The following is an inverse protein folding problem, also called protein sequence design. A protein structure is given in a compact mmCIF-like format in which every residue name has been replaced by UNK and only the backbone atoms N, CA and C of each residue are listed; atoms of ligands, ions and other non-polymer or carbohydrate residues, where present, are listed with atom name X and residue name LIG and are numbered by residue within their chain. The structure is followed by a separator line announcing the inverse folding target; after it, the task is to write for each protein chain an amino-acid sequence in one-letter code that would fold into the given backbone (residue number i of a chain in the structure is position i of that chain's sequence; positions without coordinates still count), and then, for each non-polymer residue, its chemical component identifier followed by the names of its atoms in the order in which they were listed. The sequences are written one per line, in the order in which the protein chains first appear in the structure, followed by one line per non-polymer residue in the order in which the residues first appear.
data_IF_947139410686
#
_entry.id   IF_947139410686
#
_cell.length_a   1.000
_cell.length_b   1.000
_cell.length_c   1.000
_cell.angle_alpha   90.00
_cell.angle_beta   90.00
_cell.angle_gamma   90.00
#
_symmetry.space_group_name_H-M   'P 1'
#
loop_
_entity.id
_entity.type
_entity.pdbx_description
1 polymer ?
#
# COMPACT_ATOMS: atom_id res chain seq x y z
N UNK A 1 -8.15 5.74 16.90
CA UNK A 1 -6.98 5.53 15.95
C UNK A 1 -7.28 5.20 14.89
N UNK A 2 -7.01 5.28 13.80
CA UNK A 2 -7.16 5.05 12.68
C UNK A 2 -6.91 3.73 12.02
N UNK A 3 -7.81 3.44 11.55
CA UNK A 3 -7.67 1.62 11.13
C UNK A 3 -6.83 1.81 9.57
N UNK A 4 -6.58 1.20 8.93
CA UNK A 4 -6.39 0.76 7.40
C UNK A 4 -7.15 -0.30 6.70
N UNK A 5 -7.89 0.38 5.89
CA UNK A 5 -8.75 -0.92 5.03
C UNK A 5 -8.12 -0.83 3.94
N UNK A 6 -7.86 -2.28 3.58
CA UNK A 6 -7.29 -2.54 2.44
C UNK A 6 -7.74 -2.31 1.36
N UNK A 7 -7.32 -1.86 0.33
CA UNK A 7 -8.72 -1.31 -1.36
C UNK A 7 -8.34 -2.36 -2.06
N UNK A 8 -6.99 -2.59 -2.38
CA UNK A 8 -6.24 -3.32 -3.45
C UNK A 8 -4.81 -3.79 -3.19
N UNK A 9 -4.20 -5.22 -3.30
CA UNK A 9 -2.95 -5.55 -3.30
C UNK A 9 -2.60 -6.51 -4.32
N UNK A 10 -1.46 -6.37 -4.15
CA UNK A 10 -0.82 -7.62 -5.38
C UNK A 10 0.61 -8.10 -4.68
N UNK A 11 0.66 -9.26 -4.92
CA UNK A 11 1.42 -10.39 -4.14
C UNK A 11 2.38 -10.78 -5.78
N UNK A 12 3.70 -9.86 -5.57
CA UNK A 12 5.06 -10.30 -6.66
C UNK A 12 5.64 -11.44 -6.29
N UNK A 13 5.80 -12.30 -7.22
CA UNK A 13 6.45 -13.23 -7.10
C UNK A 13 6.15 -14.24 -5.74
N UNK A 14 4.76 -14.84 -5.50
CA UNK A 14 4.34 -15.75 -4.70
C UNK A 14 5.39 -16.84 -4.56
N UNK A 15 5.71 -17.31 -5.28
CA UNK A 15 6.35 -18.89 -5.13
C UNK A 15 7.40 -18.21 -3.97
N UNK A 16 8.19 -17.46 -3.89
CA UNK A 16 9.47 -16.89 -2.96
C UNK A 16 9.24 -17.12 -1.49
N UNK A 17 10.06 -17.35 -0.85
CA UNK A 17 9.61 -17.16 0.77
C UNK A 17 9.27 -16.02 1.38
N UNK A 18 9.90 -14.84 0.61
CA UNK A 18 9.11 -13.63 1.36
C UNK A 18 8.99 -13.03 -0.28
N UNK A 19 7.53 -13.08 -0.49
CA UNK A 19 6.86 -12.28 -1.36
C UNK A 19 6.11 -10.77 -1.37
N UNK A 20 6.81 -10.20 -1.94
CA UNK A 20 6.88 -8.74 -1.98
C UNK A 20 5.08 -8.52 -2.09
N UNK A 21 4.38 -7.87 -1.44
CA UNK A 21 2.75 -7.23 -1.59
C UNK A 21 3.03 -5.79 -1.05
N UNK A 22 2.26 -5.30 -2.69
CA UNK A 22 2.14 -3.75 -2.55
C UNK A 22 0.68 -3.49 -2.00
N UNK A 23 0.37 -2.58 -1.50
CA UNK A 23 -1.13 -2.46 -0.80
C UNK A 23 -1.52 -1.39 -1.05
N UNK A 24 -2.44 -1.20 -0.87
CA UNK A 24 -2.96 -0.03 -1.13
C UNK A 24 -4.55 0.24 0.09
N UNK A 25 -4.45 1.19 0.29
CA UNK A 25 -5.00 1.17 1.62
C UNK A 25 -5.66 2.45 1.76
N UNK A 26 -6.77 2.84 2.77
CA UNK A 26 -7.46 3.97 3.17
C UNK A 26 -7.48 3.89 4.46
N UNK A 27 -7.33 5.46 5.23
CA UNK A 27 -6.92 5.19 6.66
C UNK A 27 -8.58 5.79 7.03
N UNK A 28 -9.43 5.11 7.92
CA UNK A 28 -10.85 5.57 8.79
C UNK A 28 -10.57 5.14 10.21
N UNK A 29 -11.04 6.60 10.86
CA UNK A 29 -11.29 8.21 10.20
C UNK A 29 -9.85 8.63 9.52
N UNK A 30 -10.15 9.34 8.57
CA UNK A 30 -8.94 9.91 8.08
C UNK A 30 -8.30 11.06 8.77
N UNK A 31 -7.31 11.60 8.91
CA UNK A 31 -6.71 12.75 9.30
C UNK A 31 -7.21 13.95 8.49
N UNK A 32 -6.91 13.01 7.43
CA UNK A 32 -6.87 14.11 6.26
C UNK A 32 -7.83 13.85 5.13
N UNK A 33 -9.22 13.99 5.39
CA UNK A 33 -10.29 13.84 4.64
C UNK A 33 -9.88 13.66 2.83
N UNK A 34 -9.20 14.80 2.26
CA UNK A 34 -9.17 15.18 0.92
C UNK A 34 -7.75 14.45 0.59
N UNK A 35 -7.30 13.34 1.39
CA UNK A 35 -6.20 12.63 1.41
C UNK A 35 -5.86 11.31 1.95
N UNK A 36 -6.98 10.76 1.85
CA UNK A 36 -7.14 9.67 3.42
C UNK A 36 -6.21 8.39 2.91
N UNK A 37 -5.50 8.24 1.55
CA UNK A 37 -5.01 7.06 1.03
C UNK A 37 -3.93 7.17 1.48
N UNK A 38 -3.02 5.62 1.57
CA UNK A 38 -1.99 5.18 1.82
C UNK A 38 -1.57 4.15 0.93
N UNK A 39 -0.12 4.05 0.64
CA UNK A 39 0.33 2.43 -0.26
C UNK A 39 1.29 2.29 0.81
N UNK A 40 1.56 0.73 1.11
CA UNK A 40 2.52 0.21 1.60
C UNK A 40 3.20 -1.19 0.77
N UNK A 41 4.51 -1.94 1.12
CA UNK A 41 5.03 -2.86 0.87
C UNK A 41 4.93 -3.65 2.26
N UNK A 42 4.90 -4.67 1.75
CA UNK A 42 5.04 -6.19 2.95
C UNK A 42 5.49 -7.39 2.37
N UNK A 43 5.87 -8.47 3.14
CA UNK A 43 6.90 -9.31 3.06
C UNK A 43 5.92 -10.60 3.47
N UNK A 44 4.84 -10.44 4.40
CA UNK A 44 3.94 -11.33 5.21
C UNK A 44 3.18 -11.34 4.76
N UNK A 45 2.20 -11.10 3.52
CA UNK A 45 0.73 -10.92 3.17
C UNK A 45 0.21 -9.63 3.99
N UNK A 46 0.76 -8.73 3.88
CA UNK A 46 -0.36 -7.56 5.01
C UNK A 46 0.21 -7.61 6.18
N UNK A 47 0.82 -8.09 6.96
CA UNK A 47 0.62 -8.25 8.37
C UNK A 47 2.00 -7.15 8.66
N UNK A 48 2.87 -7.42 8.53
CA UNK A 48 3.82 -5.93 9.05
C UNK A 48 4.03 -5.04 7.69
N UNK A 49 4.33 -4.16 7.68
CA UNK A 49 4.10 -2.74 6.35
C UNK A 49 4.93 -1.89 6.70
N UNK A 50 6.19 -1.82 5.36
CA UNK A 50 7.44 -0.98 5.73
C UNK A 50 6.85 0.20 4.48
N UNK A 51 7.72 1.03 4.36
CA UNK A 51 7.82 2.07 3.45
C UNK A 51 6.16 2.34 2.88
N UNK A 52 6.12 3.17 3.58
CA UNK A 52 4.51 3.75 3.85
C UNK A 52 4.78 5.25 3.00
N UNK A 53 3.60 5.24 1.65
CA UNK A 53 3.58 6.87 1.65
C UNK A 53 1.97 7.17 2.20
N UNK A 54 1.77 8.31 2.92
CA UNK A 54 0.63 8.63 3.73
C UNK A 54 0.03 10.17 2.95
N UNK A 55 -0.75 10.28 3.28
CA UNK A 55 -1.71 11.18 2.95
C UNK A 55 -1.59 11.93 1.41
N UNK A 56 -2.09 10.45 0.37
CA UNK A 56 -2.30 10.96 -0.74
C UNK A 56 -3.75 10.57 -1.17
N UNK A 57 -4.19 11.41 -2.19
CA UNK A 57 -5.14 11.42 -2.87
C UNK A 57 -5.31 10.39 -3.42
N UNK A 58 -6.51 10.04 -3.86
CA UNK A 58 -7.04 8.65 -4.67
C UNK A 58 -6.09 8.35 -6.09
N UNK A 59 -5.58 9.80 -6.81
CA UNK A 59 -4.99 9.76 -8.07
C UNK A 59 -3.26 9.36 -7.46
N UNK A 60 -3.08 10.08 -6.85
CA UNK A 60 -1.77 10.08 -6.40
C UNK A 60 -1.57 8.66 -5.60
N UNK A 61 -2.77 7.92 -4.92
CA UNK A 61 -2.11 6.59 -4.40
C UNK A 61 -2.33 5.55 -5.27
N UNK A 62 -3.34 6.26 -6.57
CA UNK A 62 -3.27 4.95 -7.24
C UNK A 62 -2.28 4.78 -8.04
N UNK A 63 -1.70 6.15 -8.91
CA UNK A 63 -0.15 6.56 -9.37
C UNK A 63 0.50 5.40 -8.52
N UNK A 64 1.04 5.99 -7.81
CA UNK A 64 2.31 5.66 -6.77
C UNK A 64 1.79 3.88 -6.27
N UNK A 65 1.00 3.49 -6.49
CA UNK A 65 0.36 1.74 -6.50
C UNK A 65 0.72 1.12 -7.86
N UNK A 66 0.95 1.75 -8.87
CA UNK A 66 1.21 1.38 -10.25
C UNK A 66 2.17 1.25 -10.25
N UNK A 67 3.00 2.40 -10.05
CA UNK A 67 3.98 2.14 -10.01
C UNK A 67 4.98 1.52 -9.27
N UNK A 68 4.75 0.94 -7.98
CA UNK A 68 5.31 -0.14 -6.97
C UNK A 68 5.08 -1.52 -7.69
N UNK A 69 3.75 -1.52 -8.44
CA UNK A 69 3.63 -2.41 -9.47
C UNK A 69 4.18 -2.99 -10.43
N UNK A 70 4.64 -2.03 -11.00
CA UNK A 70 5.50 -2.31 -12.65
C UNK A 70 6.85 -2.14 -11.92
N UNK A 71 7.45 -2.03 -11.07
CA UNK A 71 8.92 -1.50 -10.57
C UNK A 71 8.86 -3.28 -9.99
N UNK A 72 8.51 -3.63 -9.36
CA UNK A 72 8.53 -4.95 -8.32
C UNK A 72 9.69 -4.56 -7.37
N UNK A 73 9.54 -3.73 -6.83
CA UNK A 73 10.27 -2.47 -6.14
C UNK A 73 9.36 -2.45 -4.92
N UNK A 74 10.02 -2.51 -3.29
CA UNK A 74 9.92 -2.07 -2.26
C UNK A 74 10.11 -0.14 -2.28
N UNK A 75 10.92 0.80 -2.78
CA UNK A 75 11.09 1.69 -2.85
C UNK A 75 11.48 2.10 -4.19
#
# INVERSE_FOLDING_TARGET
MANLVIIEQTTKDPGRDFPLTILLEKEEPAPTPEAPYVTHVSYDGGTTKFWGHYNLTLDEAVKDYKKRVKQGSDF
#
